data_IF_211409667388
#
_entry.id   IF_211409667388
#
_cell.length_a   1.000
_cell.length_b   1.000
_cell.length_c   1.000
_cell.angle_alpha   90.00
_cell.angle_beta   90.00
_cell.angle_gamma   90.00
#
_symmetry.space_group_name_H-M   'P 1'
#
loop_
_entity.id
_entity.type
_entity.pdbx_description
1 polymer ?
#
# COMPACT_ATOMS: atom_id res chain seq x y z
N UNK A 1 68.90 -48.49 -35.86
CA UNK A 1 68.13 -46.88 -36.20
C UNK A 1 68.82 -46.01 -35.24
N UNK A 2 69.09 -44.70 -35.25
CA UNK A 2 69.65 -43.76 -33.98
C UNK A 2 69.15 -43.64 -33.01
N UNK A 3 69.30 -44.03 -32.18
CA UNK A 3 69.17 -43.63 -30.43
C UNK A 3 69.22 -42.03 -30.30
N UNK A 4 69.55 -41.17 -31.03
CA UNK A 4 69.82 -39.97 -31.25
C UNK A 4 68.18 -39.38 -31.65
N UNK A 5 67.38 -40.13 -32.08
CA UNK A 5 66.14 -39.10 -32.43
C UNK A 5 64.65 -39.56 -31.46
N UNK A 6 65.24 -40.19 -30.41
CA UNK A 6 64.07 -40.48 -29.30
C UNK A 6 64.41 -39.30 -28.73
N UNK A 7 65.64 -39.03 -28.34
CA UNK A 7 65.38 -37.80 -27.09
C UNK A 7 64.93 -36.87 -27.05
N UNK A 8 64.60 -36.10 -28.49
CA UNK A 8 64.10 -35.05 -28.34
C UNK A 8 62.47 -34.89 -28.33
N UNK A 9 61.93 -35.89 -28.86
CA UNK A 9 60.45 -36.42 -28.24
C UNK A 9 59.96 -36.40 -27.04
N UNK A 10 60.51 -36.96 -25.92
CA UNK A 10 60.48 -36.99 -24.81
C UNK A 10 60.66 -35.63 -24.07
N UNK A 11 61.28 -34.96 -24.17
CA UNK A 11 61.45 -33.36 -23.91
C UNK A 11 59.60 -32.71 -24.10
N UNK A 12 59.32 -32.42 -25.50
CA UNK A 12 57.99 -32.28 -25.32
C UNK A 12 56.42 -32.54 -24.75
N UNK A 13 56.83 -33.73 -23.95
CA UNK A 13 55.66 -34.28 -22.89
C UNK A 13 55.15 -33.28 -22.16
N UNK A 14 55.89 -32.67 -21.30
CA UNK A 14 56.43 -32.08 -20.22
C UNK A 14 55.67 -30.59 -19.73
N UNK A 15 54.93 -30.40 -20.88
CA UNK A 15 54.02 -28.82 -20.88
C UNK A 15 52.70 -28.78 -20.59
N UNK A 16 51.70 -29.54 -19.51
CA UNK A 16 50.72 -29.26 -19.67
C UNK A 16 50.31 -28.96 -17.99
N UNK A 17 51.29 -28.07 -17.36
CA UNK A 17 50.95 -28.06 -15.91
C UNK A 17 50.78 -26.78 -15.26
N UNK A 18 51.23 -25.63 -16.11
CA UNK A 18 51.95 -24.42 -15.79
C UNK A 18 50.61 -23.12 -16.31
N UNK A 19 49.59 -23.51 -16.11
CA UNK A 19 48.41 -22.64 -16.39
C UNK A 19 47.38 -23.33 -15.95
N UNK A 20 47.27 -23.51 -14.23
CA UNK A 20 46.30 -23.06 -13.33
C UNK A 20 46.51 -21.94 -13.10
N UNK A 21 45.49 -21.01 -13.51
CA UNK A 21 45.14 -19.46 -13.03
C UNK A 21 43.88 -20.06 -11.72
N UNK A 22 44.42 -19.45 -10.60
CA UNK A 22 43.36 -19.97 -9.95
C UNK A 22 42.03 -19.10 -10.30
N UNK A 23 41.02 -19.63 -10.75
CA UNK A 23 39.89 -18.94 -11.03
C UNK A 23 39.46 -18.25 -9.55
N UNK A 24 39.32 -16.91 -9.51
CA UNK A 24 39.16 -15.90 -8.01
C UNK A 24 37.57 -16.31 -8.23
N UNK A 25 37.44 -17.10 -7.12
CA UNK A 25 36.11 -17.08 -7.05
C UNK A 25 35.67 -15.62 -6.24
N UNK A 26 34.86 -14.82 -7.33
CA UNK A 26 33.83 -13.93 -6.49
C UNK A 26 32.66 -14.72 -5.36
N UNK A 27 33.44 -14.29 -4.40
CA UNK A 27 32.17 -14.38 -3.45
C UNK A 27 31.30 -13.33 -3.56
N UNK A 28 29.86 -13.54 -4.22
CA UNK A 28 28.75 -12.37 -4.24
C UNK A 28 28.38 -12.08 -2.86
N UNK A 29 29.01 -11.39 -1.51
CA UNK A 29 28.21 -11.36 -0.45
C UNK A 29 26.92 -10.59 -0.82
N UNK A 30 25.75 -10.96 -0.67
CA UNK A 30 24.54 -10.41 -0.85
C UNK A 30 24.52 -9.49 0.45
N UNK A 31 24.54 -8.53 0.97
CA UNK A 31 24.27 -7.64 1.87
C UNK A 31 22.59 -7.39 2.01
N UNK A 32 22.03 -7.98 2.75
CA UNK A 32 20.13 -7.87 2.59
C UNK A 32 20.58 -6.06 3.43
N UNK A 33 20.33 -5.24 2.54
CA UNK A 33 20.13 -3.73 3.11
C UNK A 33 18.84 -3.69 3.49
N UNK A 34 18.35 -3.86 4.92
CA UNK A 34 16.92 -3.28 5.53
C UNK A 34 16.55 -1.97 5.51
N UNK A 35 15.85 -2.18 4.50
CA UNK A 35 15.00 -0.44 4.02
C UNK A 35 14.08 -0.07 5.27
N UNK A 36 14.33 0.78 5.58
CA UNK A 36 13.26 1.48 7.01
C UNK A 36 12.52 2.09 5.54
N UNK A 37 11.34 1.93 5.65
CA UNK A 37 10.71 2.88 4.88
C UNK A 37 9.55 3.70 5.70
N UNK A 38 9.83 5.06 5.92
CA UNK A 38 9.19 6.09 6.49
C UNK A 38 7.39 5.89 6.58
N UNK A 39 7.10 5.24 7.62
CA UNK A 39 5.39 5.65 7.40
C UNK A 39 5.14 6.82 7.53
N UNK A 40 3.79 7.55 7.04
CA UNK A 40 2.94 8.60 7.18
C UNK A 40 2.12 8.55 8.75
N UNK A 41 2.10 9.57 9.07
CA UNK A 41 0.74 9.30 9.94
C UNK A 41 -0.59 9.45 9.43
N UNK A 42 -1.57 8.34 10.04
CA UNK A 42 -2.72 8.58 9.59
C UNK A 42 -3.26 10.05 9.75
N UNK A 43 -4.26 9.78 8.23
CA UNK A 43 -5.56 11.37 8.97
C UNK A 43 -6.26 11.35 10.49
N UNK A 44 -6.35 12.53 11.28
CA UNK A 44 -7.14 12.61 11.81
C UNK A 44 -8.58 11.92 11.45
N UNK A 45 -9.31 11.33 12.69
CA UNK A 45 -10.40 10.95 12.56
C UNK A 45 -11.75 12.49 12.50
N UNK A 46 -12.14 12.42 11.21
CA UNK A 46 -13.46 13.21 10.79
C UNK A 46 -14.38 13.42 11.82
N UNK A 47 -15.11 14.42 12.29
CA UNK A 47 -16.13 14.72 13.28
C UNK A 47 -17.09 15.73 12.28
N UNK A 48 -18.52 14.85 11.88
CA UNK A 48 -19.40 15.13 11.66
C UNK A 48 -20.67 15.65 11.90
N UNK A 49 -21.12 16.47 11.67
CA UNK A 49 -22.36 17.15 12.21
C UNK A 49 -23.48 16.03 11.72
N UNK A 50 -24.47 16.16 12.79
CA UNK A 50 -26.19 15.94 11.91
C UNK A 50 -26.42 16.71 11.64
N UNK A 51 -27.16 15.96 9.84
CA UNK A 51 -27.71 16.76 9.16
C UNK A 51 -29.22 16.09 9.36
N UNK A 52 -30.89 17.28 9.58
CA UNK A 52 -32.11 16.54 9.71
C UNK A 52 -32.27 17.25 8.37
N UNK A 53 -33.30 16.27 7.72
CA UNK A 53 -34.09 16.29 6.39
C UNK A 53 -35.57 16.36 6.66
N UNK A 54 -36.21 17.41 6.56
CA UNK A 54 -37.86 17.15 6.86
C UNK A 54 -38.30 17.11 5.30
N UNK A 55 -39.35 15.93 5.15
CA UNK A 55 -40.17 15.56 4.25
C UNK A 55 -41.46 16.38 4.01
N UNK A 56 -41.07 17.45 3.10
CA UNK A 56 -42.96 18.81 3.42
C UNK A 56 -43.57 18.28 2.13
N UNK A 57 -44.61 18.02 2.46
CA UNK A 57 -46.27 17.44 1.07
C UNK A 57 -46.62 18.90 1.06
N UNK A 58 -47.58 18.68 0.19
CA UNK A 58 -49.06 19.65 0.19
C UNK A 58 -49.71 19.59 1.20
N UNK A 59 -49.74 18.29 1.98
CA UNK A 59 -50.78 18.00 2.99
C UNK A 59 -50.42 18.92 4.41
N UNK A 60 -48.74 18.64 4.15
CA UNK A 60 -48.30 18.89 5.75
C UNK A 60 -47.56 20.86 5.59
N UNK A 61 -47.71 21.22 4.35
CA UNK A 61 -47.09 22.69 4.36
C UNK A 61 -47.25 23.32 5.02
N UNK A 62 -48.45 23.86 5.64
CA UNK A 62 -48.63 25.14 6.57
C UNK A 62 -48.09 25.18 7.91
N UNK A 63 -48.30 23.24 8.37
CA UNK A 63 -47.63 23.23 9.95
C UNK A 63 -46.46 23.32 9.86
N UNK A 64 -45.98 22.48 8.56
CA UNK A 64 -44.10 22.89 8.74
C UNK A 64 -43.46 24.37 8.57
N UNK A 65 -44.60 25.53 8.18
CA UNK A 65 -43.97 26.46 7.86
C UNK A 65 -44.20 27.25 9.15
N UNK A 66 -45.18 27.11 9.93
CA UNK A 66 -45.38 27.54 11.49
C UNK A 66 -44.30 26.83 12.51
N UNK A 67 -44.08 26.02 12.24
CA UNK A 67 -43.09 25.15 13.12
C UNK A 67 -41.74 25.78 12.78
N UNK A 68 -41.17 25.73 11.58
CA UNK A 68 -40.14 25.84 10.90
C UNK A 68 -39.93 27.46 11.50
N UNK A 69 -40.84 28.43 10.70
CA UNK A 69 -40.80 29.64 11.42
C UNK A 69 -40.59 29.99 12.75
N UNK A 70 -41.31 28.81 13.95
CA UNK A 70 -40.57 29.37 15.40
C UNK A 70 -39.54 28.62 15.48
N UNK A 71 -38.77 28.10 15.17
CA UNK A 71 -37.87 27.33 15.22
C UNK A 71 -36.58 28.08 15.07
N UNK A 72 -36.30 28.67 13.37
CA UNK A 72 -35.85 29.45 12.83
C UNK A 72 -35.14 30.93 12.65
N UNK A 73 -36.92 31.20 12.99
CA UNK A 73 -37.09 33.01 13.09
C UNK A 73 -37.84 33.29 11.22
N UNK A 74 -37.27 32.29 10.32
CA UNK A 74 -37.82 33.23 8.75
C UNK A 74 -37.84 31.82 8.12
N UNK A 75 -38.67 31.97 7.34
CA UNK A 75 -38.87 30.69 6.10
C UNK A 75 -38.19 30.82 5.41
N UNK A 76 -37.04 30.08 5.30
CA UNK A 76 -35.64 30.21 4.09
C UNK A 76 -35.43 29.14 4.44
N UNK A 77 -35.16 27.99 3.22
CA UNK A 77 -34.81 26.65 3.17
C UNK A 77 -33.79 26.64 2.00
N UNK A 78 -32.82 25.52 1.69
CA UNK A 78 -32.76 25.00 0.60
C UNK A 78 -33.76 23.46 0.51
N UNK A 79 -34.18 23.42 -0.78
CA UNK A 79 -35.50 22.27 -0.80
C UNK A 79 -33.89 21.41 -2.26
N UNK A 80 -34.52 20.41 -1.92
CA UNK A 80 -34.14 19.11 -2.74
C UNK A 80 -35.24 18.06 -2.95
N UNK A 81 -35.55 17.78 -4.62
CA UNK A 81 -36.45 17.12 -5.15
C UNK A 81 -36.31 15.34 -4.32
N UNK A 82 -37.46 14.75 -4.32
CA UNK A 82 -36.99 13.30 -3.98
C UNK A 82 -35.80 12.80 -4.52
N UNK A 83 -35.90 12.70 -6.06
CA UNK A 83 -34.86 12.45 -7.04
C UNK A 83 -33.15 12.96 -6.72
N UNK A 84 -33.56 14.26 -6.65
CA UNK A 84 -31.82 14.79 -5.95
C UNK A 84 -31.55 14.25 -4.59
N UNK A 85 -31.86 13.73 -3.46
CA UNK A 85 -32.15 13.38 -2.30
C UNK A 85 -31.32 12.18 -2.46
N UNK A 86 -31.96 11.22 -3.41
CA UNK A 86 -31.76 9.77 -3.73
C UNK A 86 -30.16 9.68 -4.22
N UNK A 87 -30.40 10.79 -4.76
CA UNK A 87 -28.96 10.99 -5.56
C UNK A 87 -28.00 11.78 -5.03
N UNK A 88 -27.94 11.97 -3.97
CA UNK A 88 -26.92 12.89 -3.22
C UNK A 88 -26.60 11.73 -2.03
N UNK A 89 -27.73 10.67 -1.37
CA UNK A 89 -27.72 9.55 -0.38
C UNK A 89 -26.71 8.45 -1.67
N UNK A 90 -27.05 8.21 -2.87
CA UNK A 90 -26.29 7.86 -3.61
C UNK A 90 -24.23 7.95 -3.80
N UNK A 91 -24.51 9.33 -3.99
CA UNK A 91 -23.32 10.13 -4.22
C UNK A 91 -22.06 10.04 -2.70
N UNK A 92 -23.06 10.27 -1.46
CA UNK A 92 -22.54 9.62 -0.49
C UNK A 92 -22.15 8.44 0.02
N UNK A 93 -22.85 7.33 -0.75
CA UNK A 93 -22.51 5.81 -0.26
C UNK A 93 -21.21 5.89 -1.54
N UNK A 94 -21.00 6.34 -2.38
CA UNK A 94 -19.74 6.03 -3.40
C UNK A 94 -18.56 6.49 -2.70
N UNK A 95 -18.68 7.66 -2.40
CA UNK A 95 -17.27 8.69 -1.56
C UNK A 95 -17.06 7.80 -0.31
N UNK A 96 -17.73 7.25 0.85
CA UNK A 96 -17.90 6.38 1.50
C UNK A 96 -16.87 4.92 1.16
N UNK A 97 -17.58 4.34 0.01
CA UNK A 97 -17.02 3.44 -0.73
C UNK A 97 -15.54 3.55 -0.85
N UNK A 98 -15.67 4.74 -1.63
CA UNK A 98 -14.01 4.85 -2.09
C UNK A 98 -12.92 4.86 -0.97
N UNK A 99 -13.66 5.70 0.06
CA UNK A 99 -12.63 6.24 1.19
C UNK A 99 -11.90 4.77 2.06
N UNK A 100 -13.40 3.95 2.13
CA UNK A 100 -13.13 2.55 2.71
C UNK A 100 -11.66 1.87 1.71
N UNK A 101 -11.94 2.09 0.53
CA UNK A 101 -10.92 0.91 -0.51
C UNK A 101 -9.51 1.55 0.26
N UNK A 102 -9.59 3.13 -0.07
CA UNK A 102 -8.16 3.79 0.42
C UNK A 102 -7.87 3.32 1.51
N UNK A 103 -8.56 3.36 2.81
CA UNK A 103 -7.85 2.66 4.17
C UNK A 103 -7.62 1.44 3.72
N UNK A 104 -8.02 0.11 3.11
CA UNK A 104 -7.73 -1.11 3.04
C UNK A 104 -6.38 -1.12 2.23
N UNK A 105 -6.08 -0.19 1.11
CA UNK A 105 -5.03 -0.05 0.57
C UNK A 105 -3.81 0.46 1.57
N UNK A 106 -4.12 1.27 2.07
CA UNK A 106 -3.09 1.56 3.17
C UNK A 106 -2.92 0.76 4.36
N UNK A 107 -3.45 -0.08 4.94
CA UNK A 107 -3.35 -0.47 5.78
C UNK A 107 -2.32 -1.83 5.20
N UNK A 108 -2.82 -1.95 3.29
CA UNK A 108 -1.98 -3.66 3.45
C UNK A 108 -0.41 -2.85 2.88
N UNK A 109 -0.18 -1.78 2.52
CA UNK A 109 1.11 -1.02 2.47
C UNK A 109 1.87 -0.71 3.63
N UNK A 110 1.11 -0.65 4.65
CA UNK A 110 1.32 -0.11 6.20
C UNK A 110 2.18 -1.76 7.22
N UNK A 111 1.26 -2.73 6.38
CA UNK A 111 1.62 -4.20 6.92
C UNK A 111 3.20 -4.90 5.77
N UNK A 112 2.98 -4.64 4.72
CA UNK A 112 3.99 -4.67 3.65
C UNK A 112 5.37 -4.10 3.90
N UNK A 113 5.58 -2.95 4.71
CA UNK A 113 6.54 -2.51 5.26
C UNK A 113 7.03 -2.57 6.76
N UNK A 114 6.37 -2.82 7.22
CA UNK A 114 6.49 -3.48 9.29
C UNK A 114 7.60 -4.12 8.84
N UNK A 115 8.42 -3.96 9.82
CA UNK A 115 9.39 -4.98 9.94
C UNK A 115 9.42 -6.36 10.41
N UNK A 116 9.95 -6.85 9.71
CA UNK A 116 9.78 -8.48 10.69
C UNK A 116 9.91 -8.59 11.40
N UNK A 117 9.27 -9.65 12.29
CA UNK A 117 9.59 -9.57 13.82
C UNK A 117 11.17 -10.46 13.77
N UNK A 118 12.20 -9.87 14.37
CA UNK A 118 13.48 -10.77 14.26
C UNK A 118 13.17 -12.10 15.26
N UNK A 119 13.67 -13.17 14.37
CA UNK A 119 13.47 -14.29 15.42
C UNK A 119 14.60 -14.54 16.00
N UNK A 120 14.21 -15.05 17.45
CA UNK A 120 14.81 -14.89 18.14
C UNK A 120 16.39 -16.33 18.25
N UNK A 121 17.15 -16.52 17.44
CA UNK A 121 17.79 -17.14 17.80
C UNK A 121 18.02 -18.06 18.77
N UNK A 122 17.47 -19.48 18.73
CA UNK A 122 17.77 -19.92 19.94
C UNK A 122 18.96 -20.94 20.11
N UNK A 123 19.87 -19.75 20.79
CA UNK A 123 21.44 -20.67 20.97
C UNK A 123 21.03 -22.32 21.74
N UNK A 124 21.24 -23.20 20.96
CA UNK A 124 21.04 -24.45 21.27
C UNK A 124 22.50 -24.69 22.15
N UNK A 125 22.44 -24.67 23.29
CA UNK A 125 23.28 -25.05 23.95
C UNK A 125 23.53 -26.55 24.68
#
# INVERSE_FOLDING_TARGET
MPLSLILPILLLSSGCGYFKNPLKTIEIKTVEVERVIPTQNRPTAMSMNDIYFYVVTEQNFEEFKERFVKENGDFLFYALSVRDYETLALNMAEIKRYIQQQKEIIIYYEKAVAPKPKKEEKDEK
#
